data_IF_298058134652
#
_entry.id   IF_298058134652
#
_cell.length_a   1.000
_cell.length_b   1.000
_cell.length_c   1.000
_cell.angle_alpha   90.00
_cell.angle_beta   90.00
_cell.angle_gamma   90.00
#
_symmetry.space_group_name_H-M   'P 1'
#
loop_
_entity.id
_entity.type
_entity.pdbx_description
1 polymer ?
#
# COMPACT_ATOMS: atom_id res chain seq x y z
N UNK A 1 8.23 1.47 -22.99
CA UNK A 1 6.75 1.05 -22.67
C UNK A 1 6.74 0.84 -21.76
N UNK A 2 5.14 0.91 -21.62
CA UNK A 2 4.10 1.05 -20.48
C UNK A 2 4.11 0.22 -19.42
N UNK A 3 4.51 0.46 -17.92
CA UNK A 3 4.38 -0.75 -17.24
C UNK A 3 3.14 -0.97 -17.12
N UNK A 4 3.10 -2.40 -16.78
CA UNK A 4 1.53 -2.64 -16.55
C UNK A 4 1.40 -2.73 -14.95
N UNK A 5 0.28 -2.70 -14.58
CA UNK A 5 -0.58 -2.07 -13.46
C UNK A 5 -0.38 -3.68 -12.66
N UNK A 6 -0.22 -3.32 -11.49
CA UNK A 6 0.14 -4.34 -10.51
C UNK A 6 -0.98 -5.41 -10.30
N UNK A 7 -1.81 -5.22 -10.05
CA UNK A 7 -3.37 -6.15 -10.25
C UNK A 7 -4.08 -5.66 -11.55
N UNK A 8 -4.97 -6.30 -11.82
CA UNK A 8 -6.11 -6.33 -12.91
C UNK A 8 -7.44 -6.15 -11.62
N UNK A 9 -8.22 -5.66 -11.79
CA UNK A 9 -9.31 -6.09 -10.64
C UNK A 9 -10.37 -6.81 -11.89
N UNK A 10 -11.22 -7.96 -11.54
CA UNK A 10 -11.82 -8.71 -12.19
C UNK A 10 -13.48 -8.39 -11.66
N UNK A 11 -13.79 -8.23 -10.74
CA UNK A 11 -15.21 -7.78 -10.21
C UNK A 11 -14.87 -7.00 -8.88
N UNK A 12 -16.25 -6.94 -8.94
CA UNK A 12 -16.98 -5.98 -7.65
C UNK A 12 -18.11 -6.79 -6.84
N UNK A 13 -18.33 -6.43 -6.27
CA UNK A 13 -19.86 -6.73 -5.12
C UNK A 13 -20.20 -6.10 -4.42
N UNK A 14 -21.28 -5.30 -4.01
CA UNK A 14 -21.61 -4.84 -3.02
C UNK A 14 -22.32 -5.59 -1.93
N UNK A 15 -22.42 -5.59 -0.54
CA UNK A 15 -23.32 -6.46 0.51
C UNK A 15 -23.98 -5.82 0.72
N UNK A 16 -25.42 -6.63 1.18
CA UNK A 16 -26.43 -5.77 2.02
C UNK A 16 -26.23 -5.14 3.43
N UNK A 17 -25.27 -5.41 3.38
CA UNK A 17 -24.83 -5.02 4.98
C UNK A 17 -23.92 -3.36 4.82
N UNK A 18 -24.00 -3.24 3.40
CA UNK A 18 -23.14 -1.91 2.71
C UNK A 18 -21.64 -2.11 2.48
N UNK A 19 -20.71 -3.14 3.10
CA UNK A 19 -19.03 -3.50 2.55
C UNK A 19 -19.14 -4.05 1.11
N UNK A 20 -18.36 -4.49 0.78
CA UNK A 20 -17.86 -4.44 -0.48
C UNK A 20 -16.80 -5.50 -0.59
N UNK A 21 -16.56 -6.45 -1.65
CA UNK A 21 -15.83 -7.33 -1.72
C UNK A 21 -15.15 -7.11 -3.11
N UNK A 22 -13.79 -6.95 -3.79
CA UNK A 22 -13.31 -6.89 -4.84
C UNK A 22 -12.65 -8.09 -5.16
N UNK A 23 -12.40 -8.21 -6.29
CA UNK A 23 -11.68 -9.59 -6.62
C UNK A 23 -11.00 -9.08 -7.84
N UNK A 24 -9.74 -9.63 -7.65
CA UNK A 24 -8.02 -9.42 -8.13
C UNK A 24 -7.52 -10.49 -8.64
N UNK A 25 -6.57 -10.23 -9.79
CA UNK A 25 -5.42 -11.48 -9.86
C UNK A 25 -3.62 -10.52 -10.38
N UNK A 26 -3.25 -11.30 -9.44
CA UNK A 26 -1.73 -10.65 -9.62
C UNK A 26 -1.37 -10.60 -10.71
N UNK A 27 -0.39 -9.07 -11.31
CA UNK A 27 0.39 -9.09 -12.94
C UNK A 27 1.92 -9.02 -11.67
N UNK A 28 2.84 -9.57 -12.67
CA UNK A 28 4.67 -10.13 -12.42
C UNK A 28 4.90 -8.95 -11.48
N UNK A 29 4.34 -7.80 -11.69
CA UNK A 29 5.02 -7.02 -10.79
C UNK A 29 4.95 -6.77 -9.47
N UNK A 30 3.63 -7.64 -9.07
CA UNK A 30 3.06 -8.00 -8.16
C UNK A 30 3.70 -9.06 -6.86
N UNK A 31 4.65 -9.53 -7.99
CA UNK A 31 5.26 -10.82 -7.56
C UNK A 31 6.99 -10.58 -6.36
N UNK A 32 6.72 -11.10 -5.29
CA UNK A 32 7.73 -11.15 -4.10
C UNK A 32 9.32 -11.69 -4.52
N UNK A 33 10.30 -11.02 -3.40
CA UNK A 33 10.82 -11.52 -3.51
C UNK A 33 12.37 -13.37 -3.28
N UNK A 34 11.45 -13.57 -1.94
CA UNK A 34 11.58 -14.50 -1.51
C UNK A 34 10.97 -15.63 -2.38
N UNK A 35 9.81 -15.26 -2.58
CA UNK A 35 9.11 -16.70 -3.25
C UNK A 35 8.24 -16.34 -4.94
N UNK A 36 8.77 -17.24 -5.76
CA UNK A 36 7.71 -16.55 -7.05
C UNK A 36 5.94 -16.46 -6.95
N UNK A 37 5.84 -17.59 -6.01
CA UNK A 37 4.29 -17.72 -5.48
C UNK A 37 3.68 -16.86 -4.35
N UNK A 38 4.53 -16.02 -4.20
CA UNK A 38 3.91 -15.00 -2.98
C UNK A 38 4.00 -13.90 -4.07
N UNK A 39 3.26 -12.89 -3.49
CA UNK A 39 2.93 -10.87 -3.66
C UNK A 39 4.12 -10.73 -2.61
N UNK A 40 4.76 -9.52 -2.97
CA UNK A 40 5.43 -8.57 -2.28
C UNK A 40 4.40 -8.34 -1.75
N UNK A 41 5.24 -7.44 -0.22
CA UNK A 41 4.29 -6.52 0.56
C UNK A 41 3.81 -5.17 0.43
N UNK A 42 4.72 -4.64 -0.52
CA UNK A 42 4.44 -3.42 -0.82
C UNK A 42 3.44 -2.74 -1.39
N UNK A 43 3.38 -3.75 -3.11
CA UNK A 43 2.09 -3.83 -3.56
C UNK A 43 0.68 -4.38 -2.78
N UNK A 44 0.40 -5.39 -2.01
CA UNK A 44 -0.24 -5.62 -0.89
C UNK A 44 -0.46 -4.74 -0.40
N UNK A 45 0.20 -4.15 0.35
CA UNK A 45 -0.11 -2.94 1.15
C UNK A 45 -0.99 -1.94 0.39
N UNK A 46 -0.35 -1.60 -0.94
CA UNK A 46 -0.48 -0.73 -1.88
C UNK A 46 -2.12 -0.47 -2.26
N UNK A 47 -2.44 -1.94 -2.69
CA UNK A 47 -3.82 -2.39 -3.24
C UNK A 47 -4.91 -2.01 -1.81
N UNK A 48 -4.55 -2.77 -0.58
CA UNK A 48 -5.65 -2.48 0.37
C UNK A 48 -5.76 -1.40 1.10
N UNK A 49 -4.51 -0.38 0.76
CA UNK A 49 -5.03 1.19 0.98
C UNK A 49 -5.80 1.76 0.19
N UNK A 50 -5.71 1.36 -1.31
CA UNK A 50 -6.61 1.91 -2.57
C UNK A 50 -8.25 1.43 -2.39
N UNK A 51 -8.50 -0.18 -1.92
CA UNK A 51 -9.55 -0.31 -1.28
C UNK A 51 -10.27 0.70 -0.13
N UNK A 52 -9.50 0.97 1.12
CA UNK A 52 -9.58 1.28 2.39
C UNK A 52 -10.28 2.80 1.59
N UNK A 53 -9.25 3.58 1.17
CA UNK A 53 -9.96 4.92 0.63
C UNK A 53 -10.87 5.26 -0.63
N UNK A 54 -11.34 4.14 -0.94
CA UNK A 54 -12.04 4.00 -2.41
C UNK A 54 -14.32 3.84 -1.47
N UNK A 55 -13.37 2.86 -0.45
CA UNK A 55 -14.64 2.78 0.65
C UNK A 55 -15.74 3.66 1.16
N UNK A 56 -16.96 3.99 0.50
CA UNK A 56 -17.31 5.23 1.58
C UNK A 56 -16.94 6.47 1.76
N UNK A 57 -16.10 7.02 0.48
CA UNK A 57 -15.14 8.15 0.63
C UNK A 57 -15.88 9.55 1.18
N UNK A 58 -14.97 10.63 1.89
CA UNK A 58 -15.79 11.33 2.78
C UNK A 58 -14.59 12.86 2.25
N UNK A 59 -15.10 13.54 1.51
CA UNK A 59 -14.29 14.86 1.40
C UNK A 59 -13.73 15.59 2.45
N UNK A 60 -14.52 15.79 3.75
CA UNK A 60 -13.96 16.07 4.68
C UNK A 60 -13.08 15.29 5.71
N UNK A 61 -12.36 14.46 5.24
CA UNK A 61 -11.80 12.99 6.36
C UNK A 61 -10.50 12.63 5.11
N UNK A 62 -9.63 12.52 6.12
CA UNK A 62 -8.61 11.49 5.59
C UNK A 62 -8.21 10.57 6.13
N UNK A 63 -7.56 9.51 5.87
CA UNK A 63 -6.65 8.18 6.48
C UNK A 63 -5.67 8.86 7.07
N UNK A 64 -5.45 9.02 8.51
CA UNK A 64 -4.47 9.37 9.70
C UNK A 64 -3.79 7.70 9.98
N UNK A 65 -4.21 6.45 10.07
CA UNK A 65 -3.73 5.70 10.38
C UNK A 65 -4.08 4.49 9.82
N UNK A 66 -2.79 3.52 9.25
CA UNK A 66 -3.44 2.56 8.85
C UNK A 66 -2.40 1.31 9.85
N UNK A 67 -3.15 0.15 10.27
CA UNK A 67 -2.32 -0.88 10.71
C UNK A 67 -2.61 -1.97 10.19
N UNK A 68 -1.85 -3.04 9.70
CA UNK A 68 -1.77 -4.08 8.96
C UNK A 68 -1.40 -5.50 9.53
N UNK A 69 -2.17 -6.53 10.08
CA UNK A 69 -1.81 -7.76 10.84
C UNK A 69 -1.80 -9.00 9.59
N UNK A 70 -0.67 -9.41 9.53
CA UNK A 70 -0.37 -10.20 8.33
C UNK A 70 -0.24 -12.02 8.79
N UNK A 71 -1.21 -12.82 8.26
CA UNK A 71 -1.63 -14.27 8.99
C UNK A 71 -0.45 -15.24 8.37
N UNK A 72 0.35 -14.41 7.14
CA UNK A 72 1.14 -15.76 6.33
C UNK A 72 1.61 -15.48 5.03
N UNK A 73 1.74 -16.42 4.49
CA UNK A 73 2.34 -16.17 2.94
C UNK A 73 1.04 -15.49 2.29
N UNK A 74 1.48 -14.81 1.15
CA UNK A 74 0.17 -13.70 0.47
C UNK A 74 0.43 -14.37 -0.81
N UNK A 75 -0.06 -15.20 -1.19
CA UNK A 75 -0.72 -16.15 -2.42
C UNK A 75 -0.64 -15.34 -3.96
N UNK A 76 0.38 -15.21 -4.73
CA UNK A 76 0.44 -15.26 -5.95
C UNK A 76 -0.37 -15.24 -6.62
N UNK A 77 -1.36 -14.81 -7.27
CA UNK A 77 -2.58 -15.23 -8.48
C UNK A 77 -3.88 -14.23 -7.91
N UNK A 78 -4.74 -15.02 -7.99
CA UNK A 78 -6.14 -14.96 -7.53
C UNK A 78 -6.62 -14.40 -6.26
N UNK A 79 -6.93 -13.19 -5.83
CA UNK A 79 -7.88 -12.91 -4.60
C UNK A 79 -8.82 -11.38 -3.90
N UNK A 80 -9.01 -11.62 -3.06
CA UNK A 80 -10.17 -11.00 -2.81
C UNK A 80 -9.85 -9.66 -1.55
N UNK A 81 -10.08 -9.04 -1.48
CA UNK A 81 -10.25 -7.73 -0.53
C UNK A 81 -11.44 -7.74 -0.48
N UNK A 82 -12.37 -7.31 0.92
CA UNK A 82 -13.36 -7.58 1.61
C UNK A 82 -13.60 -6.69 2.58
N UNK A 83 -14.42 -5.10 2.06
CA UNK A 83 -13.88 -3.78 2.90
C UNK A 83 -15.02 -3.35 3.76
N UNK A 84 -15.18 -3.16 5.13
CA UNK A 84 -16.63 -2.87 5.92
C UNK A 84 -16.20 -1.50 6.66
N UNK A 85 -17.31 -1.23 7.25
CA UNK A 85 -17.25 0.04 8.12
C UNK A 85 -17.30 -0.78 9.43
N UNK A 86 -16.38 -0.91 10.60
CA UNK A 86 -16.21 -1.49 12.14
C UNK A 86 -16.93 -0.11 12.65
N UNK A 87 -16.85 1.03 12.82
CA UNK A 87 -16.89 1.85 13.43
C UNK A 87 -17.23 3.55 12.77
N UNK A 88 -18.67 3.52 12.26
CA UNK A 88 -19.07 5.09 12.19
C UNK A 88 -18.87 5.94 12.73
N UNK A 89 -18.90 7.10 12.32
CA UNK A 89 -18.70 8.54 13.31
C UNK A 89 -18.73 9.89 12.48
N UNK A 90 -18.58 10.65 13.00
CA UNK A 90 -19.18 11.81 12.28
C UNK A 90 -17.19 12.86 12.28
N UNK A 91 -16.68 12.40 12.92
CA UNK A 91 -15.19 13.00 13.27
C UNK A 91 -14.57 11.89 12.98
N UNK A 92 -14.46 10.89 13.14
CA UNK A 92 -13.40 9.53 13.38
C UNK A 92 -14.50 8.61 12.45
N UNK A 93 -13.64 7.88 11.87
CA UNK A 93 -14.54 6.50 11.14
C UNK A 93 -13.22 5.41 11.77
N UNK A 94 -13.45 4.04 11.68
CA UNK A 94 -12.70 2.79 11.84
C UNK A 94 -13.60 1.70 10.35
N UNK A 95 -12.80 1.83 9.51
CA UNK A 95 -12.56 1.08 8.54
C UNK A 95 -12.06 -0.07 8.21
N UNK A 96 -12.48 -1.71 7.88
CA UNK A 96 -11.77 -2.66 7.66
C UNK A 96 -11.61 -2.86 5.91
N UNK A 97 -9.93 -3.88 5.94
CA UNK A 97 -10.03 -4.62 4.57
C UNK A 97 -9.68 -5.98 4.61
N UNK A 98 -9.95 -6.96 4.17
CA UNK A 98 -9.17 -8.05 4.54
C UNK A 98 -9.25 -8.31 3.19
N UNK A 99 -7.91 -9.23 3.14
CA UNK A 99 -7.31 -10.07 1.93
C UNK A 99 -7.39 -11.54 1.97
N UNK A 100 -8.13 -11.93 1.34
CA UNK A 100 -7.97 -13.43 0.97
C UNK A 100 -7.66 -14.49 -0.08
N UNK A 101 -7.15 -14.85 0.07
CA UNK A 101 -6.47 -15.61 -1.16
C UNK A 101 -6.72 -17.59 -0.59
N UNK A 102 -7.01 -18.15 -1.74
CA UNK A 102 -7.57 -19.98 -1.68
C UNK A 102 -8.15 -20.52 -0.24
N UNK A 103 -9.07 -19.23 -0.01
CA UNK A 103 -9.71 -19.36 0.87
C UNK A 103 -9.11 -19.42 2.71
N UNK A 104 -7.99 -18.67 2.64
CA UNK A 104 -7.48 -18.59 3.53
C UNK A 104 -7.48 -16.56 4.19
N UNK A 105 -7.19 -16.57 5.14
CA UNK A 105 -7.21 -14.71 5.31
C UNK A 105 -5.49 -14.64 4.90
N UNK A 106 -5.47 -13.56 4.16
CA UNK A 106 -3.85 -13.41 4.37
C UNK A 106 -3.28 -12.38 5.44
N UNK A 107 -4.08 -11.13 5.07
CA UNK A 107 -3.98 -9.71 5.86
C UNK A 107 -5.28 -9.13 5.85
N UNK A 108 -5.32 -8.39 7.22
CA UNK A 108 -6.55 -7.82 7.78
C UNK A 108 -5.76 -6.31 8.41
N UNK A 109 -5.91 -4.95 7.15
CA UNK A 109 -5.75 -3.87 7.38
C UNK A 109 -7.13 -3.63 8.35
N UNK A 110 -6.64 -2.05 9.36
CA UNK A 110 -7.51 -1.79 9.69
C UNK A 110 -6.94 0.09 9.49
N UNK A 111 -8.06 1.02 9.21
CA UNK A 111 -7.86 2.01 8.95
C UNK A 111 -8.59 3.37 9.87
N UNK A 112 -8.17 4.18 10.05
CA UNK A 112 -8.97 5.31 11.38
C UNK A 112 -8.75 6.58 9.99
N UNK A 113 -10.08 6.73 9.62
CA UNK A 113 -10.39 8.11 8.88
C UNK A 113 -10.57 9.12 9.78
N UNK A 114 -10.22 10.00 9.51
CA UNK A 114 -10.09 11.57 10.88
C UNK A 114 -10.59 12.73 9.87
N UNK A 115 -11.67 13.71 10.30
CA UNK A 115 -11.97 14.44 9.88
C UNK A 115 -10.74 15.78 9.87
N UNK A 116 -10.36 16.01 8.60
CA UNK A 116 -9.33 17.47 8.49
C UNK A 116 -9.35 18.69 8.97
N UNK A 117 -8.74 19.24 9.16
CA UNK A 117 -8.83 21.23 9.61
C UNK A 117 -7.78 21.66 9.37
N UNK A 118 -7.89 22.94 9.44
CA UNK A 118 -7.04 24.16 9.15
C UNK A 118 -5.37 23.86 10.18
N UNK A 119 -4.51 23.63 10.02
CA UNK A 119 -3.36 23.76 10.69
C UNK A 119 -2.28 24.46 10.64
N UNK A 120 -2.69 25.64 9.77
CA UNK A 120 -1.30 26.02 9.14
C UNK A 120 -0.42 27.25 10.98
N UNK A 121 -2.00 27.43 11.35
CA UNK A 121 -1.08 28.34 12.36
C UNK A 121 -0.28 27.37 13.91
N UNK A 122 0.20 25.68 13.32
CA UNK A 122 0.86 25.59 13.83
C UNK A 122 2.14 24.20 13.68
N UNK A 123 1.98 24.89 12.02
CA UNK A 123 2.87 24.11 10.82
C UNK A 123 3.57 25.07 11.22
N UNK A 124 5.31 24.06 10.96
CA UNK A 124 6.74 23.72 11.03
C UNK A 124 7.63 22.32 10.44
N UNK A 125 8.81 23.00 10.92
CA UNK A 125 10.02 21.90 10.35
C UNK A 125 10.57 22.24 11.40
N UNK A 126 10.44 20.91 11.72
CA UNK A 126 11.45 20.56 13.34
C UNK A 126 12.56 20.09 12.77
N UNK A 127 12.81 19.36 11.43
CA UNK A 127 13.90 18.60 10.63
C UNK A 127 14.42 19.17 9.77
N UNK A 128 15.31 19.50 8.95
CA UNK A 128 15.73 19.69 7.70
C UNK A 128 15.56 19.25 6.81
N UNK A 129 14.87 19.60 5.79
CA UNK A 129 14.39 19.06 4.37
C UNK A 129 15.20 18.29 3.80
N UNK A 130 14.59 17.24 3.68
CA UNK A 130 15.77 15.90 2.75
C UNK A 130 16.09 16.53 1.23
N UNK A 131 17.23 15.98 0.60
CA UNK A 131 17.35 16.50 -0.75
C UNK A 131 16.50 15.51 -1.29
N UNK A 132 16.08 16.48 -2.56
CA UNK A 132 15.29 16.21 -3.57
C UNK A 132 15.78 15.21 -4.33
N UNK A 133 15.47 13.86 -4.72
CA UNK A 133 16.00 12.46 -5.28
C UNK A 133 16.86 13.34 -6.61
N UNK A 134 16.47 14.37 -7.04
CA UNK A 134 17.11 14.40 -8.89
C UNK A 134 18.34 15.08 -8.68
N UNK A 135 18.70 15.62 -7.66
CA UNK A 135 20.12 15.83 -7.10
C UNK A 135 20.90 14.32 -6.36
N UNK A 136 20.29 13.49 -6.21
CA UNK A 136 20.44 12.33 -5.84
C UNK A 136 21.29 10.91 -6.81
N UNK A 137 22.27 10.54 -6.66
CA UNK A 137 22.26 8.97 -8.00
C UNK A 137 21.57 7.85 -7.92
N UNK A 138 21.78 7.41 -8.81
CA UNK A 138 20.84 6.25 -8.87
C UNK A 138 21.58 5.03 -8.13
N UNK A 139 20.64 4.14 -7.44
CA UNK A 139 21.26 3.32 -6.40
C UNK A 139 20.45 2.06 -6.76
N UNK A 140 21.64 0.30 -7.22
CA UNK A 140 21.46 -0.09 -7.49
C UNK A 140 21.02 -1.72 -6.77
N UNK A 141 21.03 -0.97 -4.89
CA UNK A 141 21.51 -1.96 -4.00
C UNK A 141 20.20 -2.64 -3.56
N UNK A 142 19.07 -2.58 -4.22
CA UNK A 142 17.87 -3.14 -4.53
C UNK A 142 17.90 -4.58 -5.53
N UNK A 143 18.89 -4.11 -6.27
CA UNK A 143 18.88 -5.45 -7.61
C UNK A 143 19.49 -6.49 -7.53
N UNK A 144 19.93 -6.92 -6.42
CA UNK A 144 20.50 -8.53 -5.79
C UNK A 144 19.36 -9.40 -5.31
N UNK A 145 18.17 -8.82 -5.40
CA UNK A 145 16.84 -9.22 -5.30
C UNK A 145 15.99 -9.74 -6.07
N UNK A 146 15.73 -11.06 -6.75
CA UNK A 146 14.72 -11.37 -7.68
C UNK A 146 13.20 -10.69 -7.66
N UNK A 147 12.56 -10.83 -8.79
CA UNK A 147 11.00 -10.90 -8.00
C UNK A 147 10.51 -9.46 -9.46
N UNK A 148 9.28 -9.57 -9.39
CA UNK A 148 8.39 -8.80 -10.29
C UNK A 148 8.22 -7.53 -9.68
N UNK A 149 8.48 -7.16 -8.58
CA UNK A 149 8.28 -5.79 -7.75
C UNK A 149 9.56 -4.95 -7.53
N UNK A 150 10.63 -5.76 -7.27
CA UNK A 150 11.98 -5.28 -7.50
C UNK A 150 12.22 -4.59 -9.09
N UNK A 151 12.12 -5.38 -10.16
CA UNK A 151 11.98 -4.90 -11.45
C UNK A 151 11.40 -4.02 -11.79
N UNK A 152 10.47 -3.60 -10.76
CA UNK A 152 9.58 -2.72 -11.11
C UNK A 152 9.52 -1.17 -10.92
N UNK A 153 10.71 -1.31 -9.53
CA UNK A 153 11.16 -0.05 -9.32
C UNK A 153 12.39 0.54 -9.79
N UNK A 154 12.40 1.95 -9.37
CA UNK A 154 13.72 2.90 -9.46
C UNK A 154 13.82 3.35 -8.62
N UNK A 155 15.51 3.01 -8.09
CA UNK A 155 15.91 3.81 -6.44
C UNK A 155 16.79 5.07 -6.93
N UNK A 156 17.11 5.80 -6.02
CA UNK A 156 18.20 6.66 -5.57
C UNK A 156 18.53 7.00 -4.17
N UNK A 157 19.99 7.25 -4.26
CA UNK A 157 20.15 6.87 -2.73
C UNK A 157 21.24 8.49 -2.12
N UNK A 158 20.88 8.73 -0.61
CA UNK A 158 21.80 10.07 -0.81
C UNK A 158 23.21 8.91 -0.20
N UNK A 159 24.64 9.79 -0.79
CA UNK A 159 26.07 9.36 -0.84
C UNK A 159 26.38 8.58 0.77
N UNK A 160 26.03 9.39 1.69
CA UNK A 160 26.32 9.44 2.81
C UNK A 160 25.86 8.09 3.66
N UNK A 161 24.67 6.92 2.92
CA UNK A 161 24.13 5.59 3.17
C UNK A 161 24.99 4.59 3.76
N UNK A 162 25.01 4.46 4.89
CA UNK A 162 25.53 3.33 5.60
C UNK A 162 24.76 2.37 6.22
N UNK A 163 25.15 1.20 6.81
CA UNK A 163 24.51 0.29 7.54
C UNK A 163 23.61 1.16 9.00
N UNK A 164 22.40 1.04 9.15
CA UNK A 164 21.94 1.82 10.06
C UNK A 164 21.31 3.00 9.88
N UNK A 165 22.13 3.41 8.73
CA UNK A 165 21.42 5.26 8.41
C UNK A 165 21.47 5.52 6.72
N UNK A 166 19.93 6.06 6.47
CA UNK A 166 20.14 6.02 4.87
C UNK A 166 19.09 6.89 4.20
N UNK A 167 18.96 7.63 3.09
CA UNK A 167 17.93 8.18 2.84
C UNK A 167 17.84 7.50 0.96
N UNK A 168 16.89 6.88 1.00
CA UNK A 168 16.39 6.52 -0.26
C UNK A 168 15.01 6.54 -1.25
N UNK A 169 15.11 7.07 -1.96
CA UNK A 169 13.83 7.25 -2.54
C UNK A 169 13.47 6.27 -4.10
N UNK A 170 12.15 6.07 -3.75
CA UNK A 170 12.08 5.09 -4.80
C UNK A 170 10.72 5.47 -5.45
N UNK A 171 10.80 5.16 -6.62
CA UNK A 171 9.50 5.28 -7.85
C UNK A 171 9.29 4.54 -8.51
N UNK A 172 8.30 3.97 -8.78
CA UNK A 172 7.62 3.03 -10.01
C UNK A 172 7.93 3.57 -11.39
N UNK A 173 8.46 2.71 -12.71
CA UNK A 173 8.55 2.80 -13.86
C UNK A 173 7.35 2.86 -14.81
#
# INVERSE_FOLDING_TARGET
>A
EKMSAYYTLLKREQHADGGCTAYYRCNIHAQGAWNPHEQHMAPATGILCAELERFKPRDDMRIGRVGLDIFGLITFGEFSITTRMIRPGKTIELIEAEMCAEGKTCIVARAWKMKTSDTRAIAGLEDLPIENPEYLPDWDGMRCWPGGYIQSIETRAHPDRRAGKGIVWLRNQ
#
